data_IF_276401388459
#
_entry.id   IF_276401388459
#
_cell.length_a   1.000
_cell.length_b   1.000
_cell.length_c   1.000
_cell.angle_alpha   90.00
_cell.angle_beta   90.00
_cell.angle_gamma   90.00
#
_symmetry.space_group_name_H-M   'P 1'
#
loop_
_entity.id
_entity.type
_entity.pdbx_description
1 polymer ?
#
# COMPACT_ATOMS: atom_id res chain seq x y z
N UNK A 1 -12.57 -13.88 3.53
CA UNK A 1 -12.90 -12.79 4.38
C UNK A 1 -12.79 -11.31 3.83
N UNK A 2 -14.35 -10.56 3.84
CA UNK A 2 -14.02 -9.46 3.62
C UNK A 2 -13.51 -8.27 4.41
N UNK A 3 -12.89 -7.56 3.77
CA UNK A 3 -12.42 -6.09 4.23
C UNK A 3 -12.61 -4.85 3.78
N UNK A 4 -13.49 -5.03 2.92
CA UNK A 4 -14.03 -3.61 1.96
C UNK A 4 -14.59 -2.56 2.52
N UNK A 5 -14.86 -2.66 4.20
CA UNK A 5 -15.23 -1.49 5.40
C UNK A 5 -13.98 -0.38 5.60
N UNK A 6 -13.00 -1.16 5.06
CA UNK A 6 -11.78 -0.11 5.19
C UNK A 6 -11.48 0.70 4.20
N UNK A 7 -12.43 0.79 2.85
CA UNK A 7 -12.53 1.58 1.88
C UNK A 7 -13.40 2.78 2.06
N UNK A 8 -14.84 1.94 2.97
CA UNK A 8 -15.40 2.99 3.16
C UNK A 8 -14.72 4.25 4.50
N UNK A 9 -14.20 3.31 5.57
CA UNK A 9 -13.85 4.15 6.63
C UNK A 9 -12.58 5.22 6.23
N UNK A 10 -11.52 4.83 4.66
CA UNK A 10 -10.36 5.83 4.27
C UNK A 10 -11.11 6.96 3.73
N UNK A 11 -12.47 6.80 3.31
CA UNK A 11 -13.34 7.70 2.42
C UNK A 11 -13.94 9.11 3.12
N UNK A 12 -14.70 8.81 4.06
CA UNK A 12 -14.98 8.86 5.17
C UNK A 12 -14.36 10.09 5.92
N UNK A 13 -13.10 9.38 6.72
CA UNK A 13 -12.65 9.49 8.11
C UNK A 13 -11.34 9.85 7.55
N UNK A 14 -10.34 9.43 6.53
CA UNK A 14 -9.29 9.27 6.47
C UNK A 14 -8.53 10.88 6.08
N UNK A 15 -7.26 10.69 6.67
CA UNK A 15 -6.56 11.60 6.21
C UNK A 15 -6.24 12.17 4.79
N UNK A 16 -5.33 13.40 4.50
CA UNK A 16 -4.35 13.45 3.10
C UNK A 16 -3.59 12.31 3.01
N UNK A 17 -2.90 11.96 4.25
CA UNK A 17 -2.05 10.82 4.09
C UNK A 17 -2.30 9.89 5.23
N UNK A 18 -2.62 8.52 5.28
CA UNK A 18 -2.07 7.54 6.13
C UNK A 18 -1.67 6.77 6.30
N UNK A 19 -1.03 6.63 7.35
CA UNK A 19 -0.20 5.10 7.32
C UNK A 19 -0.41 4.46 8.22
N UNK A 20 -0.69 3.24 8.09
CA UNK A 20 -0.89 1.98 8.44
C UNK A 20 0.37 1.32 9.01
N UNK A 21 0.76 1.06 10.35
CA UNK A 21 1.61 0.22 10.78
C UNK A 21 0.68 -0.96 11.74
N UNK A 22 1.33 -2.03 10.72
CA UNK A 22 1.06 -3.63 11.49
C UNK A 22 2.02 -4.20 11.07
N UNK A 23 2.03 -5.40 11.97
CA UNK A 23 2.52 -6.69 11.59
C UNK A 23 3.24 -7.19 10.87
N UNK A 24 3.89 -8.41 10.09
CA UNK A 24 4.37 -9.09 9.33
C UNK A 24 3.08 -9.88 9.07
N UNK A 25 2.49 -10.55 7.49
CA UNK A 25 1.59 -11.47 7.68
C UNK A 25 -0.12 -10.88 8.08
N UNK A 26 -0.40 -9.74 8.42
CA UNK A 26 -1.57 -9.14 8.49
C UNK A 26 -2.33 -8.40 7.56
N UNK A 27 -1.81 -9.00 6.31
CA UNK A 27 -3.15 -8.84 4.71
C UNK A 27 -2.58 -7.32 4.57
N UNK A 28 -1.49 -6.77 4.79
CA UNK A 28 -1.16 -5.05 4.45
C UNK A 28 -1.18 -5.36 3.08
N UNK A 29 -0.50 -5.84 2.21
CA UNK A 29 -0.46 -6.05 0.69
C UNK A 29 -1.83 -6.60 -0.08
N UNK A 30 -2.32 -7.36 0.57
CA UNK A 30 -3.67 -7.28 0.25
C UNK A 30 -5.01 -6.40 0.32
N UNK A 31 -5.20 -5.62 1.40
CA UNK A 31 -5.95 -4.58 1.45
C UNK A 31 -5.13 -3.39 0.36
N UNK A 32 -3.92 -2.83 0.65
CA UNK A 32 -3.61 -2.30 -0.86
C UNK A 32 -3.72 -2.98 -2.03
N UNK A 33 -3.64 -4.01 -2.73
CA UNK A 33 -4.30 -4.37 -3.75
C UNK A 33 -5.94 -3.93 -3.89
N UNK A 34 -6.51 -4.34 -2.99
CA UNK A 34 -7.59 -4.09 -2.68
C UNK A 34 -8.24 -2.83 -2.95
N UNK A 35 -7.18 -1.49 -2.39
CA UNK A 35 -7.79 -0.59 -2.72
C UNK A 35 -7.54 0.17 -3.59
N UNK A 36 -6.38 -0.14 -4.68
CA UNK A 36 -6.20 -0.29 -5.86
C UNK A 36 -6.89 -0.68 -6.94
N UNK A 37 -7.02 -2.12 -6.85
CA UNK A 37 -8.89 -2.93 -7.59
C UNK A 37 -9.66 -1.79 -7.60
N UNK A 38 -10.17 -1.06 -6.40
CA UNK A 38 -11.08 -0.67 -5.99
C UNK A 38 -11.28 1.03 -6.59
N UNK A 39 -10.30 2.19 -6.72
CA UNK A 39 -10.00 3.33 -7.04
C UNK A 39 -9.84 3.32 -8.60
N UNK A 40 -8.92 2.30 -8.90
CA UNK A 40 -8.35 2.25 -10.39
C UNK A 40 -9.00 2.61 -11.73
N UNK A 41 -8.95 3.98 -12.52
CA UNK A 41 -9.64 4.01 -13.83
C UNK A 41 -9.83 2.86 -14.34
N UNK A 42 -10.61 2.08 -14.62
CA UNK A 42 -10.50 0.33 -15.68
C UNK A 42 -10.56 -0.77 -14.98
N UNK A 43 -10.24 -0.56 -13.70
CA UNK A 43 -10.90 -1.97 -12.89
C UNK A 43 -11.79 -2.59 -13.12
N UNK A 44 -11.68 -4.05 -13.06
CA UNK A 44 -13.00 -4.44 -12.67
C UNK A 44 -13.82 -4.51 -11.83
N UNK A 45 -15.02 -3.83 -11.72
CA UNK A 45 -15.97 -3.56 -10.48
C UNK A 45 -16.48 -4.81 -10.30
N UNK A 46 -16.74 -5.75 -10.74
CA UNK A 46 -17.27 -7.32 -10.20
C UNK A 46 -16.62 -8.02 -9.38
N UNK A 47 -15.45 -7.45 -9.28
CA UNK A 47 -14.33 -7.81 -8.25
C UNK A 47 -15.03 -7.58 -6.68
N UNK A 48 -16.06 -6.85 -6.51
CA UNK A 48 -16.63 -6.21 -5.19
C UNK A 48 -17.95 -6.20 -5.16
N UNK A 49 -18.51 -7.37 -6.27
CA UNK A 49 -19.83 -8.00 -6.32
C UNK A 49 -19.87 -8.79 -4.64
N UNK A 50 -20.77 -8.26 -3.96
CA UNK A 50 -21.77 -9.16 -2.86
C UNK A 50 -20.66 -8.59 -2.02
N UNK A 51 -19.65 -7.57 -1.78
CA UNK A 51 -18.97 -6.94 -0.61
C UNK A 51 -19.76 -6.33 -0.18
N UNK A 52 -19.05 -5.72 1.15
CA UNK A 52 -19.95 -4.80 2.16
C UNK A 52 -20.25 -3.70 1.48
N UNK A 53 -18.97 -3.26 0.45
CA UNK A 53 -18.91 -2.27 0.13
C UNK A 53 -19.79 -1.63 -0.58
N UNK A 54 -20.25 -2.88 -1.91
CA UNK A 54 -21.20 -2.30 -2.23
C UNK A 54 -22.87 -1.82 -1.77
N UNK A 55 -22.80 -1.95 -0.56
CA UNK A 55 -23.93 -1.92 0.31
C UNK A 55 -24.20 -0.18 0.40
N UNK A 56 -23.11 0.58 -0.33
CA UNK A 56 -22.64 1.26 -0.47
C UNK A 56 -22.59 2.54 -1.32
N UNK A 57 -23.93 2.38 -2.40
CA UNK A 57 -23.99 2.72 -3.65
C UNK A 57 -23.49 3.89 -3.77
N UNK A 58 -23.80 4.84 -3.09
CA UNK A 58 -23.27 6.63 -3.92
C UNK A 58 -21.64 6.45 -3.67
N UNK A 59 -20.93 5.63 -2.48
CA UNK A 59 -19.55 5.61 -2.46
C UNK A 59 -19.16 5.05 -3.90
N UNK A 60 -20.17 3.97 -4.01
CA UNK A 60 -19.14 3.41 -5.23
C UNK A 60 -19.47 4.23 -6.25
N UNK A 61 -20.48 4.53 -6.61
CA UNK A 61 -21.13 5.98 -7.88
C UNK A 61 -19.59 6.74 -8.26
N UNK A 62 -19.49 7.04 -6.82
CA UNK A 62 -18.18 8.28 -6.64
C UNK A 62 -16.83 7.83 -6.93
N UNK A 63 -16.83 6.90 -6.07
CA UNK A 63 -14.78 6.45 -5.87
C UNK A 63 -14.91 5.41 -6.78
N UNK A 64 -15.49 4.04 -7.03
CA UNK A 64 -15.39 3.19 -7.95
C UNK A 64 -14.98 3.26 -9.41
N UNK A 65 -13.32 2.65 -9.61
CA UNK A 65 -13.00 2.80 -10.96
C UNK A 65 -12.60 4.48 -11.40
N UNK A 66 -12.53 5.21 -10.09
CA UNK A 66 -12.62 6.81 -10.61
C UNK A 66 -11.71 7.34 -10.68
N UNK A 67 -10.76 7.09 -10.07
CA UNK A 67 -9.06 7.60 -9.86
C UNK A 67 -8.09 7.47 -10.35
N UNK A 68 -6.73 7.63 -11.11
CA UNK A 68 -5.48 7.37 -11.53
C UNK A 68 -4.97 6.97 -10.26
N UNK A 69 -4.24 5.75 -9.93
CA UNK A 69 -3.80 5.06 -8.95
C UNK A 69 -2.42 4.98 -9.22
N UNK A 70 -1.24 5.57 -8.43
CA UNK A 70 -0.01 5.28 -8.20
C UNK A 70 0.06 4.43 -7.63
N UNK A 71 0.82 3.04 -7.58
CA UNK A 71 0.85 1.53 -6.41
C UNK A 71 2.33 1.45 -6.72
N UNK A 72 3.20 1.56 -5.44
CA UNK A 72 4.34 1.07 -5.22
C UNK A 72 4.90 -0.38 -4.15
N UNK A 73 5.29 -1.03 -4.24
CA UNK A 73 5.82 -1.46 -3.27
C UNK A 73 7.38 -1.91 -3.08
N UNK A 74 7.58 -1.22 -1.91
CA UNK A 74 9.08 -0.80 -1.55
C UNK A 74 9.46 -1.97 -1.52
N UNK A 75 9.19 -3.04 -0.98
CA UNK A 75 9.99 -4.73 -1.27
C UNK A 75 11.37 -4.96 -1.58
N UNK A 76 10.95 -4.62 -2.50
CA UNK A 76 12.62 -5.32 -3.26
C UNK A 76 13.88 -3.96 -3.09
N UNK A 77 13.35 -2.61 -3.10
CA UNK A 77 14.05 -1.71 -2.65
C UNK A 77 15.05 -1.98 -1.45
N UNK A 78 16.06 -2.27 -2.01
CA UNK A 78 17.37 -3.20 -1.06
C UNK A 78 18.63 -2.96 -2.04
N UNK A 79 19.74 -3.04 -1.09
CA UNK A 79 21.31 -3.36 -1.84
C UNK A 79 22.07 -3.00 -0.75
N UNK A 80 23.34 -3.75 -1.43
CA UNK A 80 24.57 -3.85 -0.43
C UNK A 80 25.45 -2.34 -0.24
N UNK A 81 24.75 -1.13 -1.28
CA UNK A 81 25.08 -0.24 -1.50
C UNK A 81 24.18 1.26 -1.31
N UNK A 82 23.87 2.07 -1.17
CA UNK A 82 23.18 3.69 -1.43
C UNK A 82 22.83 3.18 -2.99
N UNK A 83 23.87 2.83 -3.75
CA UNK A 83 23.42 3.62 -5.18
C UNK A 83 22.70 2.39 -5.48
N UNK A 84 22.74 1.03 -5.07
CA UNK A 84 21.97 -0.42 -5.32
C UNK A 84 20.57 0.05 -5.30
N UNK A 85 20.66 0.46 -3.98
CA UNK A 85 18.75 0.65 -3.55
C UNK A 85 18.65 1.71 -4.28
N UNK A 86 19.22 2.78 -4.47
CA UNK A 86 18.55 3.88 -5.04
C UNK A 86 18.24 3.56 -6.66
N UNK A 87 19.11 2.82 -7.61
CA UNK A 87 19.01 2.33 -8.52
C UNK A 87 17.56 1.29 -9.20
N UNK A 88 17.61 0.40 -7.71
CA UNK A 88 15.96 -0.04 -7.52
C UNK A 88 14.93 0.34 -7.20
N UNK A 89 14.87 1.67 -6.67
CA UNK A 89 14.46 2.75 -6.69
C UNK A 89 13.53 3.45 -7.48
N UNK A 90 14.81 3.56 -8.35
CA UNK A 90 14.86 4.16 -9.87
C UNK A 90 14.04 3.20 -10.84
N UNK A 91 14.29 2.02 -11.05
CA UNK A 91 13.55 0.63 -11.71
C UNK A 91 12.04 0.96 -11.43
N UNK A 92 12.03 0.56 -10.07
CA UNK A 92 10.59 -0.04 -9.87
C UNK A 92 9.28 1.70 -9.71
N UNK A 93 9.86 2.80 -9.87
CA UNK A 93 9.00 4.21 -10.09
C UNK A 93 9.07 4.14 -11.67
N UNK A 94 10.49 3.74 -12.90
CA UNK A 94 9.94 3.82 -13.99
C UNK A 94 9.51 3.05 -14.30
N UNK A 95 9.12 1.64 -13.66
CA UNK A 95 7.90 0.33 -14.21
C UNK A 95 6.49 1.02 -14.14
N UNK A 96 6.38 1.23 -12.77
CA UNK A 96 5.31 1.98 -12.39
C UNK A 96 4.84 3.12 -13.43
N UNK A 97 5.62 4.03 -13.89
CA UNK A 97 5.40 4.96 -15.07
C UNK A 97 5.22 4.48 -16.48
N UNK A 98 5.86 3.59 -16.51
CA UNK A 98 5.45 2.82 -18.10
C UNK A 98 3.90 2.36 -17.81
N UNK A 99 3.15 2.09 -17.11
CA UNK A 99 1.69 1.84 -16.76
C UNK A 99 0.76 2.87 -17.88
N UNK A 100 1.40 3.85 -17.20
CA UNK A 100 0.95 5.02 -18.47
C UNK A 100 1.14 5.69 -19.42
N UNK A 101 2.02 4.44 -20.40
CA UNK A 101 2.29 4.87 -21.55
C UNK A 101 1.48 6.13 -22.82
N UNK A 102 0.29 5.64 -22.07
CA UNK A 102 -0.45 6.94 -23.62
C UNK A 102 -0.51 8.15 -23.18
N UNK A 103 0.23 8.94 -22.03
CA UNK A 103 0.48 9.58 -21.47
C UNK A 103 1.43 10.25 -22.96
N UNK A 104 2.43 9.46 -23.72
CA UNK A 104 2.82 10.42 -24.15
C UNK A 104 2.37 10.59 -25.75
N UNK A 105 1.06 10.13 -25.93
CA UNK A 105 0.18 10.94 -27.20
C UNK A 105 -1.26 11.21 -26.23
N UNK A 106 -0.93 11.88 -25.23
CA UNK A 106 -2.09 12.45 -24.55
C UNK A 106 -1.98 13.98 -25.57
N UNK A 107 -3.53 14.32 -25.72
CA UNK A 107 -3.87 15.59 -26.45
C UNK A 107 -3.77 16.68 -24.84
N UNK A 108 -3.81 16.37 -24.19
CA UNK A 108 -3.81 17.36 -22.75
C UNK A 108 -2.70 17.62 -22.20
N UNK A 109 -1.46 17.22 -22.14
CA UNK A 109 -0.22 17.34 -22.34
C UNK A 109 0.57 18.51 -23.26
N UNK A 110 1.23 19.49 -22.83
CA UNK A 110 2.30 19.85 -23.61
C UNK A 110 3.66 19.21 -23.85
N UNK A 111 4.04 19.69 -24.86
CA UNK A 111 5.45 18.85 -25.54
C UNK A 111 6.41 18.66 -24.15
N UNK A 112 6.82 19.87 -23.61
CA UNK A 112 7.17 19.67 -22.44
C UNK A 112 6.71 18.77 -21.31
N UNK A 113 5.76 18.81 -21.01
CA UNK A 113 5.43 17.77 -20.25
C UNK A 113 5.52 16.53 -20.56
N UNK A 114 4.96 16.06 -21.82
CA UNK A 114 5.35 15.15 -22.45
C UNK A 114 7.10 14.77 -22.31
N UNK A 115 8.16 15.44 -22.61
CA UNK A 115 9.33 15.21 -22.52
C UNK A 115 9.61 14.90 -20.65
N UNK A 116 8.91 15.66 -19.48
CA UNK A 116 9.38 15.04 -18.70
C UNK A 116 8.75 13.66 -17.85
N UNK A 117 7.69 13.43 -18.76
CA UNK A 117 7.22 11.66 -18.68
C UNK A 117 8.27 11.06 -19.55
N UNK A 118 8.88 11.22 -20.84
CA UNK A 118 9.42 10.52 -21.29
C UNK A 118 10.91 10.53 -20.17
N UNK A 119 11.52 11.11 -19.44
CA UNK A 119 12.72 11.37 -18.87
C UNK A 119 12.27 10.55 -17.56
N UNK A 120 11.15 10.39 -17.34
CA UNK A 120 11.03 9.17 -15.87
C UNK A 120 11.25 8.06 -16.97
N UNK A 121 10.58 7.32 -17.50
CA UNK A 121 10.52 5.84 -18.08
C UNK A 121 11.88 5.57 -19.92
N UNK A 122 12.88 6.92 -19.49
CA UNK A 122 14.13 6.77 -20.19
C UNK A 122 14.76 5.62 -19.75
N UNK A 123 15.52 5.04 -20.62
CA UNK A 123 16.05 3.58 -20.76
C UNK A 123 17.11 3.70 -21.54
N UNK A 124 18.32 3.40 -20.99
CA UNK A 124 19.92 3.30 -21.66
C UNK A 124 20.77 1.92 -21.05
N UNK A 125 20.62 0.99 -22.55
CA UNK A 125 21.16 -0.56 -22.45
C UNK A 125 20.35 -1.04 -21.26
N UNK A 126 18.98 -0.84 -21.24
CA UNK A 126 17.91 -1.66 -20.81
C UNK A 126 17.54 -0.92 -19.24
N UNK A 127 18.58 0.00 -18.73
CA UNK A 127 18.58 0.67 -17.32
C UNK A 127 17.77 1.75 -17.47
N UNK A 128 16.61 2.40 -16.49
CA UNK A 128 16.67 3.33 -16.13
C UNK A 128 17.54 4.58 -15.87
N UNK A 129 17.36 5.78 -16.30
CA UNK A 129 18.56 6.82 -16.33
C UNK A 129 18.08 8.10 -15.61
N UNK A 130 16.95 7.85 -14.48
CA UNK A 130 16.62 8.83 -13.95
C UNK A 130 17.57 9.10 -13.27
N UNK A 131 18.08 10.88 -12.96
CA UNK A 131 19.10 11.03 -11.91
C UNK A 131 18.54 11.33 -10.48
N UNK A 132 18.89 11.57 -9.60
CA UNK A 132 18.60 11.92 -7.90
C UNK A 132 17.60 12.52 -8.04
N UNK A 133 17.43 13.96 -8.46
CA UNK A 133 16.61 14.78 -8.68
C UNK A 133 15.22 14.30 -9.15
N UNK A 134 15.63 14.40 -10.44
CA UNK A 134 14.54 13.75 -11.34
C UNK A 134 13.56 12.41 -10.59
N UNK A 135 14.18 11.29 -9.47
CA UNK A 135 13.73 10.22 -8.76
C UNK A 135 12.85 11.30 -7.55
N UNK A 136 13.13 12.41 -7.05
CA UNK A 136 12.98 12.70 -6.25
C UNK A 136 11.69 12.93 -6.21
N UNK A 137 11.89 14.09 -7.74
CA UNK A 137 10.57 14.71 -8.21
C UNK A 137 9.52 13.97 -9.18
N UNK A 138 10.15 12.37 -9.18
CA UNK A 138 9.44 11.63 -10.25
C UNK A 138 7.60 11.24 -10.09
N UNK A 139 6.95 10.53 -8.53
CA UNK A 139 5.80 11.09 -8.31
C UNK A 139 5.38 12.10 -8.53
N UNK A 140 5.96 13.06 -7.81
CA UNK A 140 4.81 14.48 -7.93
C UNK A 140 4.70 14.58 -9.90
N UNK A 141 5.72 14.94 -10.85
CA UNK A 141 5.52 15.00 -12.07
C UNK A 141 4.26 14.18 -12.43
N UNK A 142 4.68 12.67 -12.04
CA UNK A 142 3.61 11.92 -12.65
C UNK A 142 1.96 11.89 -12.37
N UNK A 143 2.05 12.40 -10.78
CA UNK A 143 0.83 12.69 -10.46
C UNK A 143 0.13 14.37 -11.30
N UNK A 144 1.31 15.12 -11.09
CA UNK A 144 0.71 16.26 -11.65
C UNK A 144 0.29 15.67 -13.52
N UNK A 145 0.92 14.88 -13.94
CA UNK A 145 0.41 14.46 -15.76
C UNK A 145 -0.90 13.77 -15.90
N UNK A 146 -0.43 12.62 -14.76
CA UNK A 146 -2.57 12.18 -14.83
C UNK A 146 -3.58 12.81 -14.69
N UNK A 147 -3.59 13.74 -13.54
CA UNK A 147 -4.35 14.46 -13.34
C UNK A 147 -4.84 15.38 -14.30
N UNK A 148 -3.70 16.01 -15.02
CA UNK A 148 -3.92 16.65 -16.11
C UNK A 148 -4.68 16.26 -17.30
N UNK A 149 -4.27 14.48 -17.24
CA UNK A 149 -5.02 13.74 -18.42
C UNK A 149 -6.28 13.05 -17.70
N UNK A 150 -6.61 13.05 -17.14
CA UNK A 150 -7.68 12.28 -16.42
C UNK A 150 -8.93 13.61 -15.79
N UNK A 151 -8.49 15.12 -15.49
CA UNK A 151 -9.00 15.90 -14.97
C UNK A 151 -9.47 15.35 -13.32
N UNK A 152 -8.90 14.38 -12.63
CA UNK A 152 -9.32 13.72 -11.56
C UNK A 152 -7.52 13.51 -10.79
N UNK A 153 -7.81 13.87 -9.24
CA UNK A 153 -6.57 13.77 -8.46
C UNK A 153 -6.57 12.55 -8.41
N UNK A 154 -4.65 12.05 -8.36
CA UNK A 154 -4.49 10.71 -8.39
C UNK A 154 -4.07 10.27 -6.67
N UNK A 155 -4.56 9.35 -6.45
CA UNK A 155 -4.24 8.59 -5.45
C UNK A 155 -2.97 7.36 -5.50
N UNK A 156 -1.96 7.95 -4.36
CA UNK A 156 -0.39 7.40 -4.06
C UNK A 156 -1.08 5.83 -3.10
N UNK A 157 -0.65 4.81 -3.77
CA UNK A 157 -0.43 3.83 -2.51
C UNK A 157 1.05 3.26 -2.55
N UNK A 158 1.63 2.56 -1.21
CA UNK A 158 2.70 2.62 -0.98
C UNK A 158 3.07 1.70 0.24
N UNK A 159 3.45 0.55 -0.15
CA UNK A 159 3.42 -0.62 0.19
C UNK A 159 4.41 -0.77 1.04
N UNK A 160 4.70 -1.69 1.90
CA UNK A 160 6.42 -1.56 3.12
C UNK A 160 7.15 -0.83 2.62
N UNK A 161 7.30 0.30 2.95
CA UNK A 161 7.84 1.99 2.95
C UNK A 161 8.74 1.86 3.95
N UNK A 162 9.12 1.05 5.22
CA UNK A 162 10.55 0.73 6.06
C UNK A 162 11.17 -0.21 5.84
N UNK A 163 10.98 -0.78 4.53
CA UNK A 163 11.94 -1.63 4.13
C UNK A 163 12.83 -1.57 3.38
N UNK A 164 13.11 -0.51 2.92
CA UNK A 164 14.18 0.17 2.21
C UNK A 164 15.19 0.81 3.44
N UNK A 165 14.56 1.30 4.52
CA UNK A 165 15.29 2.44 5.52
C UNK A 165 16.09 1.08 6.66
N UNK A 166 15.38 0.00 6.45
CA UNK A 166 15.71 -1.04 7.38
C UNK A 166 16.78 -1.76 6.77
N UNK A 167 16.90 -1.99 5.80
CA UNK A 167 18.00 -2.79 4.51
C UNK A 167 18.94 -1.65 4.72
N UNK A 168 18.97 0.18 4.96
CA UNK A 168 19.89 0.41 4.48
C UNK A 168 20.08 0.96 6.28
N UNK A 169 19.44 0.80 7.07
CA UNK A 169 20.44 0.71 8.74
C UNK A 169 21.32 -0.64 8.97
N UNK A 170 20.81 -1.73 8.50
CA UNK A 170 21.64 -3.18 8.33
C UNK A 170 22.77 -2.92 7.26
N UNK A 171 22.85 -2.27 6.40
CA UNK A 171 23.93 -2.03 5.77
C UNK A 171 24.96 -0.80 5.61
N UNK A 172 24.28 -0.01 6.28
CA UNK A 172 25.35 1.03 6.83
C UNK A 172 24.97 2.76 5.85
N UNK A 173 24.24 2.76 5.28
CA UNK A 173 23.51 3.57 4.51
C UNK A 173 21.99 4.55 4.51
N UNK A 174 22.13 4.38 6.03
CA UNK A 174 20.99 4.47 6.57
C UNK A 174 20.29 6.10 6.30
N UNK A 175 21.02 7.10 6.25
CA UNK A 175 21.25 8.43 6.49
C UNK A 175 20.99 9.13 4.85
N UNK A 176 21.64 8.70 3.88
CA UNK A 176 21.51 8.61 2.89
C UNK A 176 20.10 8.12 2.01
N UNK A 177 19.31 7.36 2.39
CA UNK A 177 18.61 6.55 2.40
C UNK A 177 17.03 6.98 3.07
N UNK A 178 17.39 8.04 3.97
CA UNK A 178 16.35 8.72 4.50
C UNK A 178 16.19 10.10 4.21
N UNK A 179 17.36 10.56 3.55
CA UNK A 179 17.39 11.43 2.96
C UNK A 179 16.72 11.42 1.51
N UNK A 180 16.64 10.42 0.49
CA UNK A 180 16.16 10.10 -0.64
C UNK A 180 14.76 9.72 -0.11
N UNK A 181 13.91 8.95 0.35
CA UNK A 181 12.57 9.00 0.62
C UNK A 181 12.40 10.21 1.56
N UNK A 182 12.76 11.08 1.81
CA UNK A 182 12.20 12.38 2.81
C UNK A 182 11.51 13.00 1.39
N UNK A 183 12.74 13.33 0.65
CA UNK A 183 12.54 14.17 -0.38
C UNK A 183 11.73 13.51 -1.37
N UNK A 184 11.91 12.12 -1.81
CA UNK A 184 10.28 11.56 -2.77
C UNK A 184 9.14 11.86 -2.37
N UNK A 185 9.12 11.26 -0.86
CA UNK A 185 7.80 11.76 -0.13
C UNK A 185 7.41 12.94 0.25
N UNK A 186 8.27 14.02 0.30
CA UNK A 186 7.68 15.39 0.89
C UNK A 186 7.48 15.93 -0.70
N UNK A 187 8.09 15.72 -1.87
CA UNK A 187 7.46 15.87 -3.26
C UNK A 187 5.81 15.75 -3.33
N UNK A 188 6.15 13.97 -3.43
CA UNK A 188 4.57 13.35 -3.79
C UNK A 188 3.39 13.78 -2.70
N UNK A 189 3.82 13.66 -1.35
CA UNK A 189 2.52 13.54 -0.54
C UNK A 189 2.55 15.53 0.62
N UNK A 190 3.29 16.01 -0.06
CA UNK A 190 3.33 17.22 1.01
C UNK A 190 2.95 18.49 -0.23
N UNK A 191 3.62 18.46 -1.27
CA UNK A 191 3.65 19.62 -1.97
C UNK A 191 2.82 19.30 -3.39
N UNK A 192 2.21 19.18 -3.39
CA UNK A 192 1.46 18.07 -4.67
C UNK A 192 0.05 18.58 -4.55
N UNK A 193 -0.74 19.17 -5.44
CA UNK A 193 -1.87 19.80 -5.54
C UNK A 193 -2.61 18.48 -6.61
N UNK A 194 -2.10 17.51 -6.94
CA UNK A 194 -2.59 16.63 -7.90
C UNK A 194 -3.00 15.34 -6.60
N UNK A 195 -2.64 15.31 -5.51
CA UNK A 195 -2.98 14.49 -4.78
C UNK A 195 -4.35 14.42 -3.90
N UNK A 196 -4.91 13.18 -4.29
CA UNK A 196 -6.38 12.98 -3.54
C UNK A 196 -6.44 12.69 -2.41
N UNK A 197 -5.20 11.33 -2.02
CA UNK A 197 -4.98 11.42 -0.56
C UNK A 197 -3.93 10.34 -1.21
N UNK A 198 -3.35 9.69 -0.03
CA UNK A 198 -2.44 8.36 0.33
C UNK A 198 -2.30 7.76 1.39
N UNK A 199 -2.04 6.11 0.87
CA UNK A 199 -1.57 5.13 1.60
C UNK A 199 -0.47 4.60 1.94
N UNK A 200 -0.50 4.33 2.79
CA UNK A 200 1.23 3.82 3.18
C UNK A 200 1.31 2.85 4.07
N UNK A 201 2.16 1.39 4.00
CA UNK A 201 2.18 0.35 4.76
C UNK A 201 3.52 0.42 5.14
N UNK A 202 3.78 -0.56 6.73
CA UNK A 202 5.00 -0.75 6.70
C UNK A 202 4.84 -1.74 8.07
N UNK A 203 5.30 -2.00 8.89
CA UNK A 203 5.54 -2.98 9.82
C UNK A 203 6.54 -2.19 11.06
N UNK A 204 7.07 -1.21 10.99
CA UNK A 204 7.50 -0.16 11.92
C UNK A 204 6.71 1.21 11.77
N UNK A 205 7.16 1.99 13.09
CA UNK A 205 6.63 3.25 13.03
C UNK A 205 8.17 3.72 12.86
N UNK A 206 8.67 4.36 12.17
CA UNK A 206 9.73 5.09 11.71
C UNK A 206 9.81 6.83 12.07
N UNK A 207 10.12 7.47 12.97
CA UNK A 207 10.13 8.85 13.76
C UNK A 207 9.81 9.49 12.76
N UNK A 208 8.57 10.72 12.86
CA UNK A 208 8.34 11.04 12.16
C UNK A 208 9.13 12.78 11.53
N UNK A 209 10.14 13.14 12.66
CA UNK A 209 11.13 13.98 12.26
C UNK A 209 12.44 13.33 11.57
N UNK A 210 12.37 11.56 10.79
CA UNK A 210 13.34 11.38 10.19
C UNK A 210 12.59 11.67 8.56
N UNK A 211 11.47 11.14 8.11
CA UNK A 211 10.90 10.70 7.24
C UNK A 211 9.84 11.87 6.49
N UNK A 212 9.02 12.09 7.74
CA UNK A 212 7.87 12.62 7.64
C UNK A 212 7.87 13.94 8.02
N UNK A 213 8.99 14.64 8.33
CA UNK A 213 9.12 16.06 8.88
C UNK A 213 8.43 17.15 7.84
N UNK A 214 7.21 17.58 8.38
CA UNK A 214 6.29 18.65 7.73
C UNK A 214 5.47 18.32 6.95
N UNK A 215 4.50 16.80 7.03
CA UNK A 215 3.88 16.99 6.71
C UNK A 215 2.65 17.11 7.55
N UNK A 216 1.59 18.17 7.68
CA UNK A 216 0.66 18.74 8.60
C UNK A 216 -0.56 17.66 8.31
N UNK A 217 -1.19 16.83 7.58
CA UNK A 217 -2.28 16.27 7.51
C UNK A 217 -1.67 14.79 6.93
N UNK A 218 -0.27 14.04 8.11
CA UNK A 218 -0.28 12.82 8.43
C UNK A 218 -0.76 12.09 9.78
N UNK A 219 -1.55 11.26 9.17
CA UNK A 219 -1.82 10.45 10.20
C UNK A 219 -1.56 8.94 10.71
N UNK A 220 -0.68 8.36 11.78
CA UNK A 220 -0.24 7.20 12.03
C UNK A 220 -1.51 6.46 12.43
N UNK A 221 -1.61 5.32 11.71
CA UNK A 221 -2.66 4.45 12.80
C UNK A 221 -1.96 2.93 13.00
N UNK A 222 -1.67 3.11 14.30
CA UNK A 222 -0.65 1.36 14.87
C UNK A 222 -1.82 0.52 15.52
N UNK A 223 -1.12 -0.31 15.98
CA UNK A 223 -2.24 -1.47 16.82
C UNK A 223 -3.18 -0.32 17.72
N UNK A 224 -2.51 0.39 17.94
CA UNK A 224 -2.92 1.00 19.65
C UNK A 224 -4.53 2.01 19.01
N UNK A 225 -4.86 1.73 18.15
CA UNK A 225 -5.40 2.73 17.73
C UNK A 225 -7.13 1.76 16.83
N UNK A 226 -8.34 2.66 17.65
CA UNK A 226 -9.68 1.41 17.66
C UNK A 226 -10.09 1.92 15.87
N UNK A 227 -9.30 2.89 15.69
CA UNK A 227 -9.83 2.92 13.60
C UNK A 227 -9.19 1.87 13.29
N UNK A 228 -9.77 1.18 12.04
CA UNK A 228 -9.43 0.12 11.29
C UNK A 228 -8.72 -1.24 11.83
N UNK A 229 -9.16 -1.36 13.26
CA UNK A 229 -8.33 -2.48 13.95
C UNK A 229 -8.92 -3.80 13.58
N UNK A 230 -10.18 -3.87 12.94
CA UNK A 230 -10.71 -4.66 11.91
C UNK A 230 -9.94 -5.40 10.68
N UNK A 231 -9.27 -4.25 10.14
CA UNK A 231 -9.36 -4.00 8.61
C UNK A 231 -7.98 -4.61 8.69
N UNK A 232 -7.15 -5.06 9.23
CA UNK A 232 -6.05 -5.85 9.33
C UNK A 232 -5.73 -7.33 10.21
N UNK A 233 -5.41 -8.43 9.71
CA UNK A 233 -6.08 -9.55 10.40
C UNK A 233 -7.52 -10.07 9.93
N UNK A 234 -7.36 -10.91 11.38
CA UNK A 234 -8.76 -11.75 11.16
C UNK A 234 -9.28 -11.89 12.61
N UNK A 235 -10.61 -11.30 12.66
CA UNK A 235 -11.25 -11.26 13.74
C UNK A 235 -11.99 -12.74 14.37
N UNK A 236 -12.20 -12.55 15.77
CA UNK A 236 -12.87 -13.97 16.19
C UNK A 236 -13.32 -14.56 15.14
N UNK A 237 -14.84 -13.61 14.62
CA UNK A 237 -16.37 -13.93 14.08
C UNK A 237 -15.42 -14.53 13.12
N UNK A 238 -14.22 -13.92 12.18
CA UNK A 238 -14.15 -14.19 10.78
C UNK A 238 -13.33 -15.96 11.06
N UNK A 239 -12.23 -16.49 12.24
CA UNK A 239 -11.94 -17.03 12.41
C UNK A 239 -12.78 -18.36 12.35
N UNK A 240 -13.82 -17.92 13.52
CA UNK A 240 -14.86 -18.97 13.17
C UNK A 240 -15.74 -19.62 11.80
N UNK A 241 -15.90 -18.55 10.73
CA UNK A 241 -16.31 -18.37 9.78
C UNK A 241 -15.30 -19.06 9.13
N UNK A 242 -13.98 -18.81 8.79
CA UNK A 242 -12.92 -20.04 7.89
C UNK A 242 -12.92 -21.76 8.67
N UNK A 243 -13.02 -21.65 9.52
CA UNK A 243 -13.06 -22.86 9.97
C UNK A 243 -14.06 -23.40 10.39
N UNK A 244 -15.59 -22.95 10.44
CA UNK A 244 -16.79 -23.32 9.37
C UNK A 244 -16.65 -24.03 8.28
N UNK A 245 -16.73 -22.71 7.37
CA UNK A 245 -16.08 -23.01 5.58
C UNK A 245 -15.47 -24.42 5.43
N UNK A 246 -14.51 -24.58 6.62
CA UNK A 246 -13.39 -25.85 5.94
C UNK A 246 -13.75 -26.93 6.83
N UNK A 247 -14.87 -26.98 7.49
CA UNK A 247 -15.15 -28.13 8.37
C UNK A 247 -14.90 -28.12 10.12
N UNK A 248 -13.81 -27.69 10.15
CA UNK A 248 -13.12 -27.78 10.89
C UNK A 248 -13.70 -26.98 12.62
N UNK A 249 -14.71 -26.61 12.91
CA UNK A 249 -15.66 -26.23 13.75
C UNK A 249 -14.98 -26.47 15.24
N UNK A 250 -14.23 -27.87 14.86
CA UNK A 250 -13.94 -28.02 16.40
C UNK A 250 -12.82 -27.87 17.11
N UNK A 251 -12.13 -27.50 16.03
CA UNK A 251 -10.85 -26.84 16.34
C UNK A 251 -10.68 -25.57 17.24
N UNK A 252 -11.54 -25.25 16.91
CA UNK A 252 -11.74 -23.48 17.54
C UNK A 252 -10.55 -23.26 18.78
N UNK A 253 -11.05 -23.87 20.02
CA UNK A 253 -10.25 -23.35 21.14
C UNK A 253 -9.35 -23.82 21.28
N UNK A 254 -8.44 -24.62 19.83
CA UNK A 254 -7.22 -25.01 19.68
C UNK A 254 -6.27 -23.82 19.17
N UNK A 255 -6.97 -23.42 18.11
CA UNK A 255 -6.76 -22.28 17.00
C UNK A 255 -6.70 -20.99 18.13
N UNK A 256 -7.78 -20.27 18.82
CA UNK A 256 -7.49 -19.53 19.84
C UNK A 256 -6.42 -19.75 20.82
N UNK A 257 -5.83 -20.83 21.21
CA UNK A 257 -5.19 -20.84 22.27
C UNK A 257 -3.76 -20.67 21.58
N UNK A 258 -3.67 -20.88 20.67
CA UNK A 258 -2.39 -20.73 19.99
C UNK A 258 -2.18 -19.59 18.70
N UNK A 259 -3.07 -19.12 18.55
CA UNK A 259 -3.21 -18.26 17.43
C UNK A 259 -3.61 -16.83 17.97
N UNK A 260 -4.63 -16.26 19.02
CA UNK A 260 -5.11 -15.21 19.63
C UNK A 260 -4.18 -14.63 20.96
N UNK A 261 -3.17 -14.06 19.59
CA UNK A 261 -1.85 -13.77 21.03
C UNK A 261 -1.57 -12.16 20.25
N UNK A 262 -2.92 -11.28 19.19
CA UNK A 262 -2.37 -9.84 19.01
C UNK A 262 -3.82 -9.09 19.34
N UNK A 263 -3.48 -8.03 20.19
CA UNK A 263 -4.62 -6.92 20.20
C UNK A 263 -4.70 -5.49 19.80
N UNK A 264 -5.68 -5.21 18.62
CA UNK A 264 -5.45 -4.36 18.18
C UNK A 264 -6.54 -3.10 18.28
N UNK A 265 -6.36 -1.91 18.82
CA UNK A 265 -7.29 -0.82 19.61
C UNK A 265 -8.21 -1.51 20.52
N UNK A 266 -9.29 -2.40 20.37
CA UNK A 266 -10.08 -2.67 21.55
C UNK A 266 -10.66 -4.02 21.68
N UNK A 267 -10.41 -4.82 20.35
CA UNK A 267 -10.51 -6.22 19.64
C UNK A 267 -9.51 -7.28 19.69
N UNK A 268 -9.48 -8.35 19.79
CA UNK A 268 -8.68 -9.39 19.60
C UNK A 268 -8.38 -9.78 18.09
N UNK A 269 -7.38 -10.14 17.88
CA UNK A 269 -7.04 -10.33 16.38
C UNK A 269 -5.93 -11.67 15.69
N UNK A 270 -6.35 -11.94 14.98
CA UNK A 270 -5.21 -13.62 14.77
C UNK A 270 -5.01 -13.59 13.45
N UNK A 271 -3.21 -13.44 13.77
CA UNK A 271 -2.16 -13.59 12.28
C UNK A 271 -3.15 -14.25 11.22
N UNK A 272 -3.64 -13.99 9.88
CA UNK A 272 -4.38 -15.02 9.11
C UNK A 272 -3.17 -15.77 8.45
N UNK A 273 -1.92 -15.76 8.28
CA UNK A 273 -0.93 -16.62 7.90
C UNK A 273 -0.97 -18.01 8.42
N UNK A 274 -1.18 -17.91 10.20
CA UNK A 274 -1.09 -18.74 10.92
C UNK A 274 -1.87 -19.87 11.45
N UNK A 275 -3.07 -19.10 10.92
CA UNK A 275 -4.76 -19.55 10.70
C UNK A 275 -4.62 -20.35 9.80
N UNK A 276 -4.66 -19.77 8.60
CA UNK A 276 -4.67 -20.80 7.26
C UNK A 276 -3.52 -21.67 7.41
N UNK A 277 -2.34 -21.88 7.78
CA UNK A 277 -1.73 -22.65 7.67
C UNK A 277 -1.99 -23.94 8.54
N UNK A 278 -2.64 -23.45 9.27
CA UNK A 278 -3.49 -24.86 10.13
C UNK A 278 -4.30 -25.16 9.79
N UNK A 279 -5.28 -24.86 9.13
CA UNK A 279 -6.62 -25.01 8.74
C UNK A 279 -6.08 -25.80 7.10
N UNK A 280 -5.10 -25.64 6.60
CA UNK A 280 -4.48 -26.23 6.05
C UNK A 280 -3.79 -27.53 6.16
N UNK A 281 -3.04 -27.41 7.06
CA UNK A 281 -2.54 -29.26 7.53
C UNK A 281 -3.33 -29.60 8.38
N UNK A 282 -4.95 -29.29 8.70
CA UNK A 282 -5.70 -29.98 9.44
C UNK A 282 -6.11 -30.88 7.88
N UNK A 283 -6.77 -30.34 6.92
CA UNK A 283 -6.98 -30.43 5.77
C UNK A 283 -6.14 -31.82 5.36
N UNK A 284 -4.76 -31.89 5.38
CA UNK A 284 -3.91 -32.67 5.06
C UNK A 284 -4.06 -33.91 5.78
N UNK A 285 -3.61 -33.60 7.26
CA UNK A 285 -3.77 -34.73 8.15
C UNK A 285 -4.58 -33.85 9.67
N UNK A 286 -5.79 -35.07 9.36
CA UNK A 286 -6.28 -34.17 10.57
C UNK A 286 -5.73 -34.24 12.33
N UNK A 287 -4.66 -34.93 12.32
CA UNK A 287 -3.89 -35.17 13.58
C UNK A 287 -2.96 -34.27 13.87
N UNK A 288 -2.66 -33.11 12.48
CA UNK A 288 -2.25 -32.01 12.87
C UNK A 288 -1.72 -31.00 14.04
N UNK A 289 -0.96 -30.49 14.60
CA UNK A 289 -0.97 -29.49 16.35
C UNK A 289 -0.55 -28.45 15.23
N UNK A 290 -1.15 -27.34 15.96
CA UNK A 290 -0.64 -26.00 15.68
C UNK A 290 0.96 -25.74 15.99
N UNK A 291 1.79 -24.96 15.47
CA UNK A 291 2.98 -24.67 15.05
C UNK A 291 3.24 -23.03 14.96
#
# INVERSE_FOLDING_TARGET
IDKTKLIEQLVETGGEVTLFTRPRRFGKTLNMSMLRSFFEIDADESLFDELYITKNKELCEEYMGKYPVIFLSLKSVDGLTFEDAKYRMTELIGLEAERFGFLEDSEHLSENEKKRYKAIISLNNGMNTMNEKMLISSLQVLSQLLYKHFGKKVIILIDEYDVPLDKAFQNGFYREMVSLIRGLFGMALKTNDSLQFAVLTGCMRISKESIFTGLNNFEVLSILNDQYDESFGFTDAEVKKILNDYNLKDHYLEVKEWYDGYHFGNIDIYCPWDVIQYCKSLYLDVSAKPQ
#
